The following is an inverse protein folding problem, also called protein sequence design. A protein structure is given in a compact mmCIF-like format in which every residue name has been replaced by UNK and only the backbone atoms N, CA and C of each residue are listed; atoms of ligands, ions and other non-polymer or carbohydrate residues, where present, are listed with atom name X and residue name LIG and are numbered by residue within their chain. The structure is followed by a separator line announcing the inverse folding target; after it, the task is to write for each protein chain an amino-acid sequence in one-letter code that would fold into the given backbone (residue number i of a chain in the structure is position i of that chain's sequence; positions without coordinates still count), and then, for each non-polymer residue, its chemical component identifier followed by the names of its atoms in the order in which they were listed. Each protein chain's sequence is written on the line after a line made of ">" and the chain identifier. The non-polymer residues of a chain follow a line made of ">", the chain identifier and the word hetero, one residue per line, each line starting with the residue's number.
data_IF_012199120809
#
_entry.id   IF_012199120809
#
_cell.length_a   1.000
_cell.length_b   1.000
_cell.length_c   1.000
_cell.angle_alpha   90.00
_cell.angle_beta   90.00
_cell.angle_gamma   90.00
#
_symmetry.space_group_name_H-M   'P 1'
#
loop_
_entity.id
_entity.type
_entity.pdbx_description
1 polymer ?
#
# COMPACT_ATOMS: atom_id res chain seq x y z
N UNK A 1 50.10 8.22 -13.88
CA UNK A 1 48.86 9.34 -13.75
C UNK A 1 48.02 9.38 -15.04
N UNK A 2 48.04 9.42 -16.22
CA UNK A 2 47.62 9.37 -17.41
C UNK A 2 46.33 7.75 -17.63
N UNK A 3 47.52 6.69 -17.18
CA UNK A 3 46.74 5.22 -17.25
C UNK A 3 45.22 5.49 -16.87
N UNK A 4 46.08 5.27 -15.38
CA UNK A 4 44.90 5.53 -14.35
C UNK A 4 43.43 6.47 -14.61
N UNK A 5 43.49 7.59 -14.91
CA UNK A 5 42.48 8.10 -15.31
C UNK A 5 41.44 7.52 -16.42
N UNK A 6 42.30 6.91 -17.57
CA UNK A 6 41.56 6.48 -18.36
C UNK A 6 40.58 4.81 -18.18
N UNK A 7 41.30 4.07 -16.80
CA UNK A 7 40.67 3.03 -16.31
C UNK A 7 39.34 3.68 -15.49
N UNK A 8 39.33 4.42 -14.89
CA UNK A 8 38.26 5.35 -14.15
C UNK A 8 37.45 5.76 -14.74
N UNK A 9 37.68 6.36 -16.23
CA UNK A 9 36.42 6.66 -17.25
C UNK A 9 35.84 5.79 -17.96
N UNK A 10 36.43 4.67 -18.07
CA UNK A 10 35.38 3.34 -18.57
C UNK A 10 34.30 2.29 -17.42
N UNK A 11 35.05 2.91 -16.14
CA UNK A 11 34.50 1.81 -15.15
C UNK A 11 33.15 3.05 -14.88
N UNK A 12 33.08 4.34 -15.52
CA UNK A 12 31.95 4.93 -15.12
C UNK A 12 31.04 4.67 -15.93
N UNK A 13 31.27 4.70 -16.93
CA UNK A 13 30.72 4.35 -18.62
C UNK A 13 30.08 3.13 -18.60
N UNK A 14 30.37 2.12 -17.92
CA UNK A 14 29.42 0.55 -17.57
C UNK A 14 28.43 1.31 -16.12
N UNK A 15 28.40 2.03 -15.47
CA UNK A 15 27.56 1.46 -14.43
C UNK A 15 26.11 2.52 -15.71
N UNK A 16 26.79 3.72 -16.46
CA UNK A 16 25.13 4.16 -16.98
C UNK A 16 24.63 3.33 -18.13
N UNK A 17 25.21 2.33 -18.57
CA UNK A 17 24.57 1.39 -19.60
C UNK A 17 23.75 0.44 -18.45
N UNK A 18 24.05 -0.28 -17.48
CA UNK A 18 22.99 -1.03 -16.70
C UNK A 18 21.80 -0.27 -15.74
N UNK A 19 21.62 0.55 -16.17
CA UNK A 19 20.53 1.04 -15.66
C UNK A 19 18.92 1.10 -16.48
N UNK A 20 19.46 0.87 -18.27
CA UNK A 20 18.31 0.88 -19.25
C UNK A 20 17.87 -0.47 -19.57
N UNK A 21 17.69 -1.36 -18.45
CA UNK A 21 17.14 -2.45 -18.43
C UNK A 21 15.57 -1.86 -19.25
N UNK A 22 14.76 -1.94 -20.65
CA UNK A 22 14.16 -1.73 -20.80
C UNK A 22 12.72 -1.43 -19.64
N UNK A 23 12.84 -0.67 -19.17
CA UNK A 23 11.06 0.00 -18.29
C UNK A 23 10.17 -0.76 -19.43
N UNK A 24 10.07 -1.69 -19.24
CA UNK A 24 8.61 -2.11 -19.52
C UNK A 24 7.37 -1.48 -18.96
N UNK A 25 6.81 -0.92 -19.76
CA UNK A 25 5.86 0.42 -19.01
C UNK A 25 5.01 -0.56 -18.48
N UNK A 26 4.99 -0.93 -17.20
CA UNK A 26 3.80 -1.81 -16.69
C UNK A 26 2.26 -0.76 -16.79
N UNK A 27 1.84 -1.85 -17.80
CA UNK A 27 0.30 -0.95 -18.49
C UNK A 27 -0.19 -1.17 -16.78
N UNK A 28 -0.65 0.12 -16.42
CA UNK A 28 -1.31 0.63 -15.14
C UNK A 28 -2.74 -0.57 -15.25
N UNK A 29 -2.61 -1.63 -14.50
CA UNK A 29 -3.84 -1.91 -14.89
C UNK A 29 -5.49 -1.34 -14.24
N UNK A 30 -6.09 -0.02 -15.25
CA UNK A 30 -6.96 0.64 -14.31
C UNK A 30 -8.03 -0.02 -13.50
N UNK A 31 -7.64 -0.64 -12.07
CA UNK A 31 -8.24 -0.80 -11.17
C UNK A 31 -8.80 0.40 -11.14
N UNK A 32 -10.49 0.24 -10.86
CA UNK A 32 -11.18 1.66 -10.71
C UNK A 32 -11.62 1.28 -9.40
N UNK A 33 -10.99 2.19 -8.64
CA UNK A 33 -11.31 2.29 -6.94
C UNK A 33 -12.46 3.52 -6.73
N UNK A 34 -13.31 2.50 -6.67
CA UNK A 34 -14.29 3.21 -6.33
C UNK A 34 -14.12 4.32 -4.71
N UNK A 35 -13.70 4.92 -4.42
CA UNK A 35 -13.69 5.46 -3.27
C UNK A 35 -15.13 5.36 -2.72
N UNK A 36 -15.38 4.81 -1.64
CA UNK A 36 -16.83 4.85 -0.59
C UNK A 36 -16.60 6.54 -0.57
N UNK A 37 -18.25 6.61 -0.52
CA UNK A 37 -19.03 7.62 -0.20
C UNK A 37 -18.37 8.82 1.57
N UNK A 38 -19.07 9.77 1.64
CA UNK A 38 -19.13 10.23 3.07
C UNK A 38 -20.61 9.59 3.46
N UNK A 39 -20.52 9.19 4.58
CA UNK A 39 -21.89 8.48 5.13
C UNK A 39 -21.84 6.70 4.75
N UNK A 40 -20.58 6.54 4.43
CA UNK A 40 -20.80 5.09 3.64
C UNK A 40 -20.45 3.90 5.54
N UNK A 41 -20.93 3.47 5.39
CA UNK A 41 -20.97 2.23 6.41
C UNK A 41 -20.17 0.54 6.60
N UNK A 42 -18.87 0.79 7.08
CA UNK A 42 -18.19 -1.04 6.91
C UNK A 42 -18.48 -1.72 8.35
N UNK A 43 -19.08 -2.75 8.14
CA UNK A 43 -18.70 -4.30 9.57
C UNK A 43 -18.07 -4.94 8.87
N UNK A 44 -16.85 -5.14 9.85
CA UNK A 44 -16.15 -6.01 9.88
C UNK A 44 -16.16 -6.80 11.32
N UNK A 45 -16.52 -8.44 11.18
CA UNK A 45 -16.19 -8.87 12.53
C UNK A 45 -14.23 -9.43 12.58
N UNK A 46 -13.61 -8.83 13.77
CA UNK A 46 -12.48 -9.27 14.18
C UNK A 46 -12.89 -10.13 14.95
N UNK A 47 -11.31 -11.49 15.01
CA UNK A 47 -11.52 -12.87 15.53
C UNK A 47 -9.96 -13.05 15.67
N UNK A 48 -9.72 -13.77 16.89
CA UNK A 48 -8.33 -14.47 16.88
C UNK A 48 -9.12 -16.03 16.22
N UNK A 49 -7.55 -16.65 15.63
CA UNK A 49 -7.61 -17.93 15.31
C UNK A 49 -7.16 -18.79 15.86
N UNK A 50 -7.61 -20.38 16.07
CA UNK A 50 -7.17 -21.37 16.85
C UNK A 50 -6.05 -21.90 16.07
N UNK A 51 -4.35 -21.97 16.69
CA UNK A 51 -3.15 -22.23 15.70
C UNK A 51 -3.80 -23.71 15.63
N UNK A 52 -4.07 -24.54 16.22
CA UNK A 52 -4.52 -25.83 16.01
C UNK A 52 -5.44 -25.96 15.28
N UNK A 53 -6.44 -25.75 15.34
CA UNK A 53 -7.84 -26.13 14.16
C UNK A 53 -7.61 -25.01 13.10
N UNK A 54 -7.01 -23.75 12.96
CA UNK A 54 -7.13 -22.97 11.68
C UNK A 54 -8.71 -22.28 11.88
N UNK A 55 -9.47 -22.77 12.91
CA UNK A 55 -10.98 -21.87 13.29
C UNK A 55 -10.92 -20.85 14.39
N UNK A 56 -11.86 -19.84 13.59
CA UNK A 56 -12.28 -18.86 15.04
C UNK A 56 -12.78 -19.00 15.81
N UNK A 57 -11.82 -18.96 16.99
CA UNK A 57 -12.26 -18.57 18.01
C UNK A 57 -13.89 -17.67 18.48
N UNK A 58 -14.54 -18.52 18.75
CA UNK A 58 -16.07 -17.63 18.95
C UNK A 58 -16.34 -16.59 19.68
N UNK A 59 -15.76 -17.39 21.07
CA UNK A 59 -15.64 -16.39 21.98
C UNK A 59 -14.63 -14.92 21.58
N UNK A 60 -13.93 -14.72 20.70
CA UNK A 60 -12.96 -13.58 20.52
C UNK A 60 -13.85 -12.91 19.53
N UNK A 61 -14.79 -12.92 18.88
CA UNK A 61 -15.41 -12.22 17.87
C UNK A 61 -15.99 -11.05 18.17
N UNK A 62 -15.54 -9.74 17.76
CA UNK A 62 -16.26 -8.70 17.88
C UNK A 62 -16.37 -7.82 16.77
N UNK A 63 -17.56 -7.29 16.83
CA UNK A 63 -18.05 -6.74 15.17
C UNK A 63 -17.98 -4.96 15.51
N UNK A 64 -17.02 -4.47 14.57
CA UNK A 64 -16.67 -3.55 14.58
C UNK A 64 -17.59 -2.87 12.94
N UNK A 65 -17.87 -1.80 13.23
CA UNK A 65 -18.44 -1.15 12.34
C UNK A 65 -17.68 0.38 11.94
N UNK A 66 -17.40 0.60 10.89
CA UNK A 66 -16.48 1.91 10.47
C UNK A 66 -17.47 2.73 10.18
N UNK A 67 -17.64 4.09 10.38
CA UNK A 67 -18.06 4.78 9.07
C UNK A 67 -17.12 6.15 8.78
N UNK A 68 -17.97 6.21 7.11
CA UNK A 68 -16.70 7.32 6.71
C UNK A 68 -17.11 8.70 7.02
N UNK A 69 -16.24 9.52 7.28
CA UNK A 69 -16.73 11.08 7.77
C UNK A 69 -16.54 11.64 6.73
N UNK A 70 -15.56 11.94 6.14
CA UNK A 70 -14.78 12.58 4.86
C UNK A 70 -13.47 11.75 4.15
N UNK A 71 -13.93 12.13 2.82
CA UNK A 71 -13.11 11.35 1.85
C UNK A 71 -11.85 12.60 1.45
N UNK A 72 -10.92 11.87 0.35
CA UNK A 72 -9.84 13.05 -0.58
C UNK A 72 -9.55 13.82 -0.08
N UNK A 73 -8.51 13.44 1.34
CA UNK A 73 -8.28 14.44 2.18
C UNK A 73 -6.83 14.26 2.07
N UNK A 74 -5.74 15.20 2.07
CA UNK A 74 -4.50 15.08 2.52
C UNK A 74 -3.71 15.02 4.02
N UNK A 75 -3.01 13.94 4.12
CA UNK A 75 -2.31 14.27 5.43
C UNK A 75 -0.88 13.32 5.31
N UNK A 76 0.06 13.85 6.09
CA UNK A 76 1.29 13.88 5.65
C UNK A 76 2.05 13.41 4.69
N UNK A 77 1.74 14.14 3.94
CA UNK A 77 1.96 14.05 2.15
C UNK A 77 0.91 12.90 1.50
N UNK A 78 0.24 12.23 2.06
CA UNK A 78 -0.50 11.06 1.10
C UNK A 78 -1.76 11.99 0.48
N UNK A 79 -1.90 11.26 -0.43
CA UNK A 79 -3.28 12.20 -0.93
C UNK A 79 -4.82 10.57 -0.71
N UNK A 80 -5.51 11.39 -1.26
CA UNK A 80 -6.73 10.82 -1.42
C UNK A 80 -7.15 9.58 0.16
N UNK A 81 -6.85 10.36 1.42
CA UNK A 81 -7.30 9.76 2.54
C UNK A 81 -8.85 9.60 2.85
N UNK A 82 -9.13 8.86 3.73
CA UNK A 82 -10.36 8.96 4.52
C UNK A 82 -9.94 9.15 6.13
N UNK A 83 -11.16 10.02 6.71
CA UNK A 83 -11.52 10.02 7.97
C UNK A 83 -12.78 9.05 8.24
N UNK A 84 -12.47 8.26 9.00
CA UNK A 84 -13.31 7.33 10.10
C UNK A 84 -13.63 7.19 11.42
N UNK A 85 -14.85 6.72 11.78
CA UNK A 85 -15.32 6.93 13.35
C UNK A 85 -15.56 5.20 13.34
N UNK A 86 -15.12 4.75 14.44
CA UNK A 86 -15.20 3.13 14.86
C UNK A 86 -16.00 3.40 16.10
N UNK A 87 -16.83 2.04 15.82
CA UNK A 87 -17.99 1.80 17.33
C UNK A 87 -17.42 0.57 17.16
N UNK A 88 -17.06 -0.54 18.62
CA UNK A 88 -17.49 -1.55 18.80
C UNK A 88 -18.81 -1.89 18.98
N UNK A 89 -19.63 -3.06 19.30
CA UNK A 89 -20.91 -3.57 19.47
C UNK A 89 -20.73 -4.29 20.62
#
# INVERSE_FOLDING_TARGET
>A
MKRVLILVLLAITTLFVSCNKESNPVKPNADTYVQAKVGSSFTYDEYSIDPGSGLPISESRDSTMQTILTTGMNFMGKTNVTKVVSNNR
#
